data_IF_580497448862
#
_entry.id   IF_580497448862
#
_cell.length_a   1.000
_cell.length_b   1.000
_cell.length_c   1.000
_cell.angle_alpha   90.00
_cell.angle_beta   90.00
_cell.angle_gamma   90.00
#
_symmetry.space_group_name_H-M   'P 1'
#
loop_
_entity.id
_entity.type
_entity.pdbx_description
1 polymer ?
#
# COMPACT_ATOMS: atom_id res chain seq x y z
N UNK A 1 27.72 17.48 -4.70
CA UNK A 1 27.17 17.75 -4.04
C UNK A 1 25.77 16.93 -3.94
N UNK A 2 24.87 16.31 -2.63
CA UNK A 2 23.37 16.16 -2.94
C UNK A 2 22.83 16.18 -2.10
N UNK A 3 21.46 16.13 -2.75
CA UNK A 3 20.32 17.06 -2.38
C UNK A 3 18.71 15.79 -2.81
N UNK A 4 17.96 16.32 -1.76
CA UNK A 4 16.61 15.54 -2.12
C UNK A 4 15.64 16.81 -2.40
N UNK A 5 14.56 16.95 -3.33
CA UNK A 5 14.05 18.26 -3.53
C UNK A 5 12.44 17.08 -3.30
N UNK A 6 11.08 18.22 -3.92
CA UNK A 6 9.80 17.35 -3.85
C UNK A 6 9.63 16.90 -5.18
N UNK A 7 10.70 17.27 -6.04
CA UNK A 7 10.85 16.22 -7.46
C UNK A 7 10.89 14.55 -7.13
N UNK A 8 11.91 14.58 -6.14
CA UNK A 8 12.18 13.38 -5.66
C UNK A 8 10.32 12.54 -5.16
N UNK A 9 9.66 13.06 -4.87
CA UNK A 9 8.74 12.60 -4.08
C UNK A 9 7.60 12.24 -5.12
N UNK A 10 7.56 12.63 -6.96
CA UNK A 10 6.00 12.24 -7.46
C UNK A 10 6.57 10.93 -8.52
N UNK A 11 5.89 10.54 -8.28
CA UNK A 11 5.62 9.25 -9.39
C UNK A 11 5.45 9.80 -10.79
N UNK A 12 5.57 9.38 -12.15
CA UNK A 12 4.68 9.51 -13.41
C UNK A 12 3.61 9.21 -13.44
N UNK A 13 2.64 9.95 -13.98
CA UNK A 13 1.45 9.64 -14.39
C UNK A 13 0.49 8.77 -14.26
N UNK A 14 1.29 7.53 -15.26
CA UNK A 14 0.69 6.18 -15.32
C UNK A 14 1.09 5.24 -13.97
N UNK A 15 2.18 5.67 -13.43
CA UNK A 15 1.92 5.06 -11.84
C UNK A 15 0.92 5.47 -10.68
N UNK A 16 0.78 6.67 -11.11
CA UNK A 16 -0.07 7.53 -10.35
C UNK A 16 -1.59 6.95 -10.91
N UNK A 17 -2.27 6.70 -11.99
CA UNK A 17 -3.05 5.65 -12.45
C UNK A 17 -3.57 4.26 -11.98
N UNK A 18 -2.05 3.89 -11.84
CA UNK A 18 -1.99 2.51 -11.09
C UNK A 18 -1.89 1.81 -9.57
N UNK A 19 -1.59 2.93 -9.05
CA UNK A 19 -1.85 3.16 -7.80
C UNK A 19 -3.78 3.57 -7.42
N UNK A 20 -3.81 4.48 -7.86
CA UNK A 20 -5.15 5.02 -8.12
C UNK A 20 -6.21 3.70 -8.09
N UNK A 21 -5.39 2.59 -9.11
CA UNK A 21 -6.63 1.59 -9.82
C UNK A 21 -6.68 0.30 -8.21
N UNK A 22 -5.30 0.58 -8.07
CA UNK A 22 -5.23 -0.71 -7.03
C UNK A 22 -5.79 -0.15 -5.84
N UNK A 23 -5.87 1.06 -5.27
CA UNK A 23 -6.76 1.22 -4.07
C UNK A 23 -8.14 1.25 -4.46
N UNK A 24 -8.45 1.89 -5.42
CA UNK A 24 -9.98 1.61 -5.88
C UNK A 24 -10.35 0.12 -6.20
N UNK A 25 -9.62 -1.24 -6.57
CA UNK A 25 -9.86 -2.37 -6.24
C UNK A 25 -9.70 -2.84 -4.56
N UNK A 26 -9.10 -2.48 -4.02
CA UNK A 26 -8.58 -2.79 -2.82
C UNK A 26 -9.97 -2.43 -1.33
N UNK A 27 -10.03 -1.08 -1.96
CA UNK A 27 -11.78 -0.63 -1.67
C UNK A 27 -13.24 -1.39 -2.33
N UNK A 28 -13.18 -1.77 -3.38
CA UNK A 28 -14.37 -2.92 -3.70
C UNK A 28 -13.89 -4.14 -2.97
N UNK A 29 -12.77 -4.74 -3.14
CA UNK A 29 -12.65 -5.90 -2.37
C UNK A 29 -12.89 -6.22 -0.86
N UNK A 30 -12.70 -4.72 -0.05
CA UNK A 30 -13.30 -4.89 1.32
C UNK A 30 -14.40 -4.33 1.52
N UNK A 31 -15.77 -4.14 0.34
CA UNK A 31 -16.86 -3.66 0.50
C UNK A 31 -17.75 -5.21 0.19
N UNK A 32 -17.49 -5.88 -0.71
CA UNK A 32 -17.59 -7.12 -0.84
C UNK A 32 -17.51 -7.98 0.53
N UNK A 33 -16.25 -7.92 1.03
CA UNK A 33 -16.05 -8.69 2.50
C UNK A 33 -17.21 -8.33 3.40
N UNK A 34 -17.90 -6.96 3.31
CA UNK A 34 -18.65 -6.54 4.16
C UNK A 34 -20.15 -7.07 4.20
N UNK A 35 -20.36 -6.88 2.53
CA UNK A 35 -21.62 -7.55 2.07
C UNK A 35 -22.00 -9.22 2.57
N UNK A 36 -20.88 -9.80 2.33
CA UNK A 36 -20.46 -11.19 3.09
C UNK A 36 -21.03 -11.71 4.34
N UNK A 37 -20.32 -10.61 5.50
CA UNK A 37 -20.60 -10.50 6.64
C UNK A 37 -21.84 -10.20 6.92
N UNK A 38 -22.74 -9.18 6.26
CA UNK A 38 -24.22 -8.81 6.44
C UNK A 38 -24.90 -9.88 6.23
N UNK A 39 -24.60 -10.08 4.97
CA UNK A 39 -25.33 -11.77 4.45
C UNK A 39 -25.02 -12.87 5.05
N UNK A 40 -24.48 -13.04 6.41
CA UNK A 40 -24.27 -14.47 6.82
C UNK A 40 -23.33 -14.97 5.94
N UNK A 41 -22.81 -14.95 5.08
CA UNK A 41 -22.20 -15.76 4.21
C UNK A 41 -20.66 -16.07 4.71
N UNK A 42 -20.16 -15.02 5.70
CA UNK A 42 -18.73 -14.82 5.88
C UNK A 42 -17.97 -16.70 6.94
N UNK A 43 -17.61 -17.46 6.58
CA UNK A 43 -17.06 -18.36 7.50
C UNK A 43 -15.99 -18.20 8.93
N UNK A 44 -16.47 -18.11 9.78
CA UNK A 44 -15.14 -17.98 10.77
C UNK A 44 -13.85 -19.08 10.35
N UNK A 45 -12.70 -18.15 9.79
CA UNK A 45 -11.64 -19.51 9.98
C UNK A 45 -11.24 -20.09 11.25
N UNK A 46 -10.45 -21.47 11.25
CA UNK A 46 -10.05 -22.00 12.39
C UNK A 46 -9.72 -20.83 13.73
N UNK A 47 -9.85 -21.52 15.02
CA UNK A 47 -9.70 -20.46 16.04
C UNK A 47 -9.98 -18.64 16.27
N UNK A 48 -10.75 -18.59 15.08
CA UNK A 48 -11.32 -17.13 14.90
C UNK A 48 -12.73 -17.11 15.38
N UNK A 49 -12.96 -16.17 16.09
CA UNK A 49 -14.14 -15.36 15.63
C UNK A 49 -14.85 -15.28 14.68
N UNK A 50 -16.05 -15.09 13.96
CA UNK A 50 -16.56 -14.29 12.73
C UNK A 50 -15.69 -12.90 12.73
N UNK A 51 -16.07 -12.02 13.59
CA UNK A 51 -14.80 -10.86 13.96
C UNK A 51 -14.16 -10.58 13.70
N UNK A 52 -12.88 -11.21 14.02
CA UNK A 52 -11.66 -11.45 13.62
C UNK A 52 -11.15 -11.93 12.62
N UNK A 53 -12.05 -13.17 11.96
CA UNK A 53 -12.20 -13.18 10.54
C UNK A 53 -12.12 -12.35 9.68
N UNK A 54 -13.23 -11.40 9.87
CA UNK A 54 -13.70 -10.26 8.98
C UNK A 54 -12.10 -9.44 9.40
N UNK A 55 -11.86 -8.73 10.42
CA UNK A 55 -10.75 -8.28 10.78
C UNK A 55 -9.27 -8.49 10.11
N UNK A 56 -9.53 -9.61 9.87
CA UNK A 56 -8.34 -10.00 9.10
C UNK A 56 -7.98 -10.07 7.53
N UNK A 57 -9.53 -10.50 7.55
CA UNK A 57 -9.52 -10.38 5.80
C UNK A 57 -9.26 -9.20 5.35
N UNK A 58 -9.88 -7.51 5.93
CA UNK A 58 -10.26 -6.53 5.85
C UNK A 58 -8.59 -6.09 6.16
N UNK A 59 -7.48 -6.74 7.06
CA UNK A 59 -6.61 -6.26 7.05
C UNK A 59 -5.29 -6.78 5.85
N UNK A 60 -5.74 -7.86 5.65
CA UNK A 60 -5.06 -8.25 4.51
C UNK A 60 -5.36 -7.67 3.24
N UNK A 61 -6.24 -7.76 2.62
CA UNK A 61 -6.71 -6.97 1.08
C UNK A 61 -5.45 -5.25 1.48
N UNK A 62 -5.88 -4.63 2.60
CA UNK A 62 -5.28 -3.53 2.63
C UNK A 62 -3.78 -3.48 3.00
N UNK A 63 -3.29 -4.52 3.99
CA UNK A 63 -1.61 -4.32 3.40
C UNK A 63 -1.13 -5.13 2.15
N UNK A 64 -2.23 -6.01 1.55
CA UNK A 64 -1.80 -6.16 0.06
C UNK A 64 -1.28 -5.04 -0.83
N UNK A 65 -2.68 -4.16 -1.44
CA UNK A 65 -2.98 -2.74 -1.67
C UNK A 65 -1.88 -1.74 -1.12
N UNK A 66 -1.37 -1.59 0.11
CA UNK A 66 -0.25 -1.19 0.62
C UNK A 66 1.20 -1.22 -0.47
N UNK A 67 1.73 -2.97 -0.36
CA UNK A 67 2.86 -3.27 -0.85
C UNK A 67 2.27 -3.67 -2.47
N UNK A 68 1.74 -3.65 -2.52
CA UNK A 68 1.43 -3.29 -4.59
C UNK A 68 2.19 -1.87 -4.41
N UNK A 69 0.68 -0.86 -4.39
CA UNK A 69 1.15 0.24 -4.26
C UNK A 69 2.22 1.14 -4.16
N UNK A 70 3.27 0.42 -3.30
CA UNK A 70 4.45 0.91 -2.66
C UNK A 70 5.79 0.27 -3.97
N UNK A 71 5.30 -0.92 -3.97
CA UNK A 71 6.35 -1.84 -5.36
C UNK A 71 6.19 -0.80 -6.68
N UNK A 72 4.91 -0.20 -7.12
CA UNK A 72 4.89 0.56 -8.51
C UNK A 72 5.28 1.24 -8.01
N UNK A 73 5.61 2.22 -6.98
CA UNK A 73 5.84 3.47 -6.61
C UNK A 73 7.32 3.36 -6.87
N UNK A 74 7.99 2.47 -6.13
CA UNK A 74 9.81 2.09 -5.98
C UNK A 74 9.78 1.85 -7.47
N UNK A 75 9.62 0.98 -8.13
CA UNK A 75 9.68 0.77 -10.01
C UNK A 75 9.44 1.87 -10.99
N UNK A 76 8.99 2.83 -10.50
CA UNK A 76 8.92 4.21 -11.67
C UNK A 76 9.83 5.26 -11.19
N UNK A 77 10.50 4.81 -9.92
CA UNK A 77 11.65 5.99 -9.41
C UNK A 77 12.55 6.04 -10.20
N UNK A 78 13.34 6.55 -10.82
CA UNK A 78 13.96 6.65 -11.80
C UNK A 78 15.84 6.25 -11.05
N UNK A 79 16.92 5.90 -11.70
CA UNK A 79 18.05 5.95 -10.72
C UNK A 79 18.76 6.99 -10.07
N UNK A 80 18.01 8.25 -11.10
CA UNK A 80 18.98 9.31 -10.72
C UNK A 80 17.74 10.12 -9.74
N UNK A 81 17.11 9.77 -9.08
CA UNK A 81 15.88 10.18 -8.03
C UNK A 81 17.02 9.85 -6.78
N UNK A 82 17.23 10.67 -5.91
CA UNK A 82 17.88 10.90 -4.63
C UNK A 82 17.47 10.33 -3.75
N UNK A 83 15.96 10.52 -3.26
CA UNK A 83 15.43 9.72 -2.30
C UNK A 83 15.62 8.11 -2.62
N UNK A 84 15.72 7.51 -4.00
CA UNK A 84 15.50 6.33 -4.20
C UNK A 84 17.21 5.82 -3.88
N UNK A 85 18.20 6.46 -4.29
CA UNK A 85 19.57 6.77 -4.29
C UNK A 85 19.86 6.81 -2.93
N UNK A 86 19.73 7.33 -1.60
CA UNK A 86 19.59 7.08 -0.14
C UNK A 86 18.89 5.41 0.07
N UNK A 87 18.32 5.19 -0.04
CA UNK A 87 17.23 4.17 0.20
C UNK A 87 18.49 2.64 -0.19
N UNK A 88 18.68 2.83 -1.35
CA UNK A 88 19.43 1.41 -2.01
C UNK A 88 21.14 1.88 -1.60
N UNK A 89 22.29 2.79 -1.46
CA UNK A 89 22.87 3.21 -0.46
C UNK A 89 22.85 2.74 0.91
N UNK A 90 21.49 2.76 1.72
CA UNK A 90 21.28 2.54 3.22
C UNK A 90 21.84 3.06 4.43
N UNK A 91 22.03 4.94 3.28
CA UNK A 91 22.69 5.98 4.45
C UNK A 91 21.23 6.61 4.97
N UNK A 92 20.23 6.50 4.21
CA UNK A 92 18.99 6.90 5.31
C UNK A 92 17.83 6.84 4.05
N UNK A 93 16.27 6.20 5.20
CA UNK A 93 15.13 5.97 4.92
C UNK A 93 15.24 4.79 4.70
N UNK A 94 13.99 4.15 4.04
CA UNK A 94 13.68 2.73 3.79
C UNK A 94 12.83 2.52 2.68
N UNK A 95 12.23 1.14 2.27
CA UNK A 95 11.45 0.90 0.71
C UNK A 95 9.97 1.50 1.52
N UNK A 96 9.78 1.14 2.40
CA UNK A 96 8.80 1.86 3.17
C UNK A 96 8.31 3.16 3.18
N UNK A 97 9.61 3.79 3.38
CA UNK A 97 9.32 5.48 3.51
C UNK A 97 8.90 6.15 2.30
N UNK A 98 9.61 5.10 1.25
CA UNK A 98 9.04 6.21 -0.29
C UNK A 98 7.61 4.97 -0.48
N UNK A 99 7.34 4.57 -0.01
CA UNK A 99 5.92 3.97 -0.31
C UNK A 99 5.00 4.74 0.10
N UNK A 100 5.59 5.16 1.22
CA UNK A 100 4.35 6.03 2.27
C UNK A 100 4.52 7.59 1.71
N UNK A 101 5.53 8.04 1.27
CA UNK A 101 5.71 9.24 0.58
C UNK A 101 5.51 9.49 -0.38
N UNK A 102 5.18 8.25 -1.32
CA UNK A 102 4.83 8.84 -2.79
C UNK A 102 3.43 7.89 -3.40
N UNK A 103 2.88 6.79 -2.73
CA UNK A 103 2.14 5.86 -2.81
C UNK A 103 0.74 6.03 -1.48
N UNK A 104 0.91 5.27 -1.00
CA UNK A 104 -0.14 5.20 0.10
C UNK A 104 0.54 5.40 2.24
N UNK A 105 0.12 5.71 3.13
CA UNK A 105 0.09 5.82 4.37
C UNK A 105 0.32 4.77 4.17
N UNK A 106 -0.81 3.95 4.33
CA UNK A 106 -1.91 2.86 4.95
C UNK A 106 -2.43 3.05 5.99
N UNK A 107 -2.87 1.43 6.53
CA UNK A 107 -3.74 1.54 7.40
C UNK A 107 -3.29 1.92 8.67
N UNK A 108 -3.54 2.37 9.70
CA UNK A 108 -2.87 2.71 11.57
C UNK A 108 -3.43 1.70 12.15
N UNK A 109 -2.60 1.20 12.54
CA UNK A 109 -3.55 0.17 14.05
C UNK A 109 -2.90 1.02 15.50
N UNK A 110 -4.12 0.56 16.43
CA UNK A 110 -4.12 1.31 17.24
C UNK A 110 -4.42 0.01 18.42
#
# INVERSE_FOLDING_TARGET
GHTIGIGDTFADPATYSDIQGTIRKAKQDVIEVIEKAHNDELEPTPGNTLRQTFENQVNRILNDARDKTGASAQRSLSEYNNFKAMVVAGSKGSKINISQVIACVGQQNV
#
